data_IF_442084103631
#
_entry.id   IF_442084103631
#
_cell.length_a   1.000
_cell.length_b   1.000
_cell.length_c   1.000
_cell.angle_alpha   90.00
_cell.angle_beta   90.00
_cell.angle_gamma   90.00
#
_symmetry.space_group_name_H-M   'P 1'
#
loop_
_entity.id
_entity.type
_entity.pdbx_description
1 polymer ?
#
# COMPACT_ATOMS: atom_id res chain seq x y z
N UNK A 1 -6.04 -23.80 -2.40
CA UNK A 1 -6.92 -21.67 -2.04
C UNK A 1 -5.62 -20.89 -1.89
N UNK A 2 -5.51 -19.66 -2.59
CA UNK A 2 -4.45 -19.13 -2.47
C UNK A 2 -5.76 -18.01 -1.59
N UNK A 3 -4.76 -17.73 -0.57
CA UNK A 3 -4.86 -16.87 0.65
C UNK A 3 -4.20 -15.54 0.58
N UNK A 4 -4.03 -15.18 -0.72
CA UNK A 4 -3.44 -13.83 -1.10
C UNK A 4 -4.38 -12.65 -1.59
N UNK A 5 -5.95 -12.61 -0.68
CA UNK A 5 -6.37 -11.43 -0.82
C UNK A 5 -7.11 -11.22 0.66
N UNK A 6 -7.13 -9.89 1.21
CA UNK A 6 -8.01 -9.56 1.85
C UNK A 6 -8.97 -8.20 1.71
N UNK A 7 -10.23 -8.50 2.21
CA UNK A 7 -11.00 -7.30 2.07
C UNK A 7 -11.21 -6.65 3.89
N UNK A 8 -10.75 -5.45 4.01
CA UNK A 8 -11.31 -4.96 5.01
C UNK A 8 -12.17 -3.84 4.59
N UNK A 9 -12.99 -3.70 6.07
CA UNK A 9 -13.41 -2.01 6.11
C UNK A 9 -12.99 -0.84 6.22
N UNK A 10 -13.14 0.20 5.79
CA UNK A 10 -12.28 1.45 6.10
C UNK A 10 -12.36 1.72 7.53
N UNK A 11 -11.41 1.12 8.32
CA UNK A 11 -11.36 1.76 9.63
C UNK A 11 -9.93 1.27 10.02
N UNK A 12 -9.43 2.55 10.93
CA UNK A 12 -8.09 2.51 11.10
C UNK A 12 -7.83 1.13 11.78
N UNK A 13 -8.97 0.76 12.92
CA UNK A 13 -8.00 -0.57 13.45
C UNK A 13 -7.84 -1.64 12.81
N UNK A 14 -8.50 -1.71 11.66
CA UNK A 14 -8.01 -2.90 10.47
C UNK A 14 -6.95 -2.58 10.17
N UNK A 15 -5.84 -1.50 9.96
CA UNK A 15 -4.86 -1.52 9.47
C UNK A 15 -3.71 -2.77 10.58
N UNK A 16 -3.86 -2.48 11.61
CA UNK A 16 -3.39 -3.60 12.03
C UNK A 16 -3.12 -5.28 11.50
N UNK A 17 -5.32 -5.61 10.99
CA UNK A 17 -5.09 -6.91 10.04
C UNK A 17 -4.00 -6.99 8.63
N UNK A 18 -4.30 -5.39 8.42
CA UNK A 18 -3.74 -5.38 7.07
C UNK A 18 -1.73 -5.59 7.05
N UNK A 19 -1.28 -5.16 7.71
CA UNK A 19 -0.32 -5.45 8.45
C UNK A 19 0.40 -6.89 8.66
N UNK A 20 -0.78 -7.35 9.62
CA UNK A 20 -0.57 -9.20 9.77
C UNK A 20 -0.88 -10.20 8.34
N UNK A 21 -1.54 -9.73 7.99
CA UNK A 21 -1.92 -10.03 6.45
C UNK A 21 -0.39 -10.49 5.50
N UNK A 22 -0.05 -9.05 5.14
CA UNK A 22 0.97 -8.69 4.15
C UNK A 22 2.51 -10.00 4.80
N UNK A 23 2.46 -9.43 6.21
CA UNK A 23 3.64 -9.90 7.05
C UNK A 23 3.98 -11.60 6.40
N UNK A 24 2.72 -12.74 6.80
CA UNK A 24 2.62 -13.44 7.23
C UNK A 24 2.72 -14.16 5.88
N UNK A 25 2.06 -13.34 4.61
CA UNK A 25 2.32 -13.77 3.36
C UNK A 25 3.70 -13.54 2.88
N UNK A 26 3.94 -12.67 3.27
CA UNK A 26 5.45 -12.44 2.51
C UNK A 26 6.46 -13.70 3.07
N UNK A 27 6.47 -13.76 4.79
CA UNK A 27 7.16 -14.68 5.29
C UNK A 27 7.49 -16.03 4.61
N UNK A 28 6.21 -16.37 4.38
CA UNK A 28 5.56 -17.67 3.99
C UNK A 28 5.89 -17.98 2.05
N UNK A 29 6.45 -16.92 1.74
CA UNK A 29 6.81 -16.91 0.67
C UNK A 29 8.26 -17.24 0.47
N UNK A 30 9.57 -16.60 1.60
CA UNK A 30 10.76 -16.93 1.67
C UNK A 30 11.11 -15.37 1.69
N UNK A 31 10.06 -14.62 1.81
CA UNK A 31 11.12 -12.92 1.66
C UNK A 31 11.52 -12.52 3.31
N UNK A 32 13.07 -12.12 3.04
CA UNK A 32 13.66 -11.95 4.45
C UNK A 32 12.92 -10.86 5.16
N UNK A 33 13.46 -10.56 6.13
CA UNK A 33 12.40 -10.01 7.43
C UNK A 33 12.84 -8.61 7.11
N UNK A 34 13.96 -8.20 6.91
CA UNK A 34 14.24 -6.45 6.62
C UNK A 34 13.31 -6.42 5.33
N UNK A 35 13.17 -6.75 4.26
CA UNK A 35 12.69 -6.82 3.30
C UNK A 35 11.39 -6.66 3.32
N UNK A 36 10.90 -7.66 3.89
CA UNK A 36 9.16 -8.01 4.48
C UNK A 36 8.43 -6.81 4.98
N UNK A 37 9.23 -6.25 6.35
CA UNK A 37 9.04 -4.97 7.07
C UNK A 37 8.81 -3.67 6.03
N UNK A 38 9.72 -3.76 5.28
CA UNK A 38 10.04 -2.29 4.22
C UNK A 38 8.52 -2.37 3.41
N UNK A 39 8.47 -3.51 3.12
CA UNK A 39 6.89 -3.63 2.28
C UNK A 39 5.95 -4.14 3.10
N UNK A 40 5.73 -4.29 4.31
CA UNK A 40 4.75 -4.08 5.26
C UNK A 40 4.17 -2.33 5.53
N UNK A 41 5.02 -1.67 5.57
CA UNK A 41 5.26 -0.84 5.86
C UNK A 41 4.95 0.43 4.75
N UNK A 42 4.45 0.01 3.49
CA UNK A 42 4.64 0.53 2.45
C UNK A 42 3.20 0.16 2.18
N UNK A 43 2.52 -0.59 2.29
CA UNK A 43 1.35 -1.17 2.37
C UNK A 43 0.41 -0.43 3.15
N UNK A 44 0.86 -0.46 4.28
CA UNK A 44 0.01 0.37 5.66
C UNK A 44 0.09 1.42 5.24
N UNK A 45 1.16 2.38 4.63
CA UNK A 45 1.04 3.96 4.40
C UNK A 45 -0.31 4.10 3.40
N UNK A 46 -0.38 3.09 2.05
CA UNK A 46 -1.15 3.09 0.95
C UNK A 46 -2.52 3.09 1.53
N UNK A 47 -3.05 1.96 2.28
CA UNK A 47 -3.93 1.96 3.23
C UNK A 47 -4.85 3.08 3.70
N UNK A 48 -3.66 3.39 4.64
CA UNK A 48 -4.04 4.53 5.82
C UNK A 48 -3.95 5.86 5.00
N UNK A 49 -3.65 6.57 3.76
CA UNK A 49 -3.81 7.17 3.20
C UNK A 49 -5.39 7.29 2.45
N UNK A 50 -5.41 6.05 2.11
CA UNK A 50 -6.96 5.61 1.37
C UNK A 50 -7.99 5.90 2.37
N UNK A 51 -7.75 5.30 3.60
CA UNK A 51 -8.55 5.72 4.93
C UNK A 51 -9.59 6.66 5.41
N UNK A 52 -7.90 7.37 5.25
CA UNK A 52 -8.12 8.98 5.68
C UNK A 52 -8.71 10.06 4.44
N UNK A 53 -8.08 10.05 3.23
CA UNK A 53 -8.17 10.78 2.24
C UNK A 53 -9.19 10.49 0.92
N UNK A 54 -9.51 9.18 1.10
CA UNK A 54 -10.36 8.69 -0.22
C UNK A 54 -11.71 8.93 0.52
N UNK A 55 -11.93 7.70 1.50
CA UNK A 55 -13.01 7.49 2.38
C UNK A 55 -13.08 8.00 3.49
N UNK A 56 -12.45 8.94 4.06
CA UNK A 56 -12.88 10.03 4.91
C UNK A 56 -13.00 9.13 6.14
N UNK A 57 -12.61 7.35 6.12
CA UNK A 57 -12.67 7.11 7.47
C UNK A 57 -14.49 6.08 7.84
N UNK A 58 -14.69 6.44 6.23
CA UNK A 58 -16.50 5.74 6.22
C UNK A 58 -16.36 4.12 6.57
N UNK A 59 -16.76 3.48 7.35
CA UNK A 59 -16.59 2.06 7.83
C UNK A 59 -17.75 1.12 6.57
N UNK A 60 -18.39 2.02 5.95
CA UNK A 60 -19.34 1.47 5.13
C UNK A 60 -18.49 0.70 3.48
N UNK A 61 -17.53 1.42 3.34
CA UNK A 61 -16.68 1.35 2.28
C UNK A 61 -15.57 -0.11 2.66
N UNK A 62 -14.88 -0.48 1.71
CA UNK A 62 -13.98 -1.16 1.89
C UNK A 62 -13.00 -1.39 1.11
N UNK A 63 -11.66 -1.55 1.79
CA UNK A 63 -10.29 -1.60 0.91
C UNK A 63 -10.02 -3.35 0.17
N UNK A 64 -9.34 -2.95 -0.60
CA UNK A 64 -9.02 -5.01 -1.35
C UNK A 64 -7.89 -4.55 -1.28
N UNK A 65 -6.83 -6.12 -1.04
CA UNK A 65 -5.45 -6.35 -1.30
C UNK A 65 -5.43 -6.98 -1.92
N UNK A 66 -4.49 -7.49 -2.31
CA UNK A 66 -4.18 -8.71 -3.92
C UNK A 66 -2.52 -8.67 -3.56
N UNK A 67 -1.91 -9.42 -3.26
CA UNK A 67 -0.76 -9.56 -3.37
C UNK A 67 -0.53 -11.29 -4.41
N UNK A 68 0.62 -11.03 -5.38
CA UNK A 68 1.04 -11.92 -6.01
C UNK A 68 2.70 -11.53 -5.92
N UNK A 69 3.05 -12.77 -5.49
CA UNK A 69 5.09 -13.04 -5.63
C UNK A 69 5.41 -13.98 -6.31
N UNK A 70 5.87 -12.75 -7.73
CA UNK A 70 6.55 -14.26 -8.71
C UNK A 70 8.11 -14.31 -8.16
N UNK A 71 8.18 -15.73 -8.05
CA UNK A 71 9.35 -16.32 -7.54
C UNK A 71 10.79 -15.54 -7.63
N UNK A 72 11.80 -15.21 -7.15
CA UNK A 72 12.80 -14.53 -7.20
C UNK A 72 12.76 -13.36 -8.54
N UNK A 73 11.70 -12.71 -8.68
CA UNK A 73 11.49 -11.85 -10.02
C UNK A 73 11.14 -10.39 -8.88
N UNK A 74 9.73 -10.55 -8.84
CA UNK A 74 9.13 -9.36 -8.07
C UNK A 74 7.49 -9.73 -6.90
N UNK A 75 7.39 -8.86 -6.11
CA UNK A 75 6.38 -8.47 -5.20
C UNK A 75 5.07 -7.59 -6.13
N UNK A 76 3.96 -7.95 -6.08
CA UNK A 76 3.00 -6.84 -6.93
C UNK A 76 1.73 -7.04 -5.61
N UNK A 77 1.97 -5.66 -4.95
CA UNK A 77 0.40 -5.58 -4.54
C UNK A 77 -0.44 -4.72 -5.09
N UNK A 78 -1.91 -5.22 -5.12
CA UNK A 78 -2.87 -4.58 -5.85
C UNK A 78 -4.15 -4.11 -4.58
N UNK A 79 -3.76 -2.62 -4.84
CA UNK A 79 -4.64 -1.99 -3.05
C UNK A 79 -5.90 -1.22 -4.36
N UNK A 80 -7.33 -2.32 -3.53
CA UNK A 80 -8.42 -1.40 -4.24
C UNK A 80 -9.39 -0.58 -3.45
N UNK A 81 -9.93 0.62 -4.38
CA UNK A 81 -10.89 1.18 -3.39
C UNK A 81 -11.65 1.32 -4.56
N UNK A 82 -12.81 1.91 -3.83
CA UNK A 82 -14.30 2.59 -4.49
C UNK A 82 -14.27 4.30 -4.21
N UNK A 83 -13.57 4.83 -3.72
CA UNK A 83 -13.53 6.26 -3.76
C UNK A 83 -12.89 7.40 -4.42
N UNK A 84 -12.93 8.54 -4.52
CA UNK A 84 -12.44 9.72 -5.16
C UNK A 84 -11.14 9.12 -5.91
N UNK A 85 -9.65 8.66 -4.78
CA UNK A 85 -9.10 7.77 -5.55
C UNK A 85 -7.61 8.67 -5.05
N UNK A 86 -6.56 8.51 -5.28
CA UNK A 86 -5.31 8.89 -5.26
C UNK A 86 -4.15 8.61 -6.19
N UNK A 87 -4.02 9.60 -7.12
CA UNK A 87 -2.81 9.38 -8.12
C UNK A 87 -1.53 9.69 -8.03
N UNK A 88 -0.88 8.49 -7.87
CA UNK A 88 0.46 8.80 -7.47
C UNK A 88 1.44 9.21 -8.31
N UNK A 89 1.03 9.84 -9.64
CA UNK A 89 1.83 10.08 -10.57
C UNK A 89 1.64 11.86 -9.95
N UNK A 90 0.80 12.34 -9.84
CA UNK A 90 0.69 13.59 -9.35
C UNK A 90 1.17 13.77 -8.08
N UNK A 91 1.91 12.94 -7.23
CA UNK A 91 2.50 13.64 -6.15
C UNK A 91 4.21 13.44 -6.03
N UNK A 92 3.93 14.80 -6.10
CA UNK A 92 5.50 15.60 -5.62
C UNK A 92 6.39 15.26 -4.02
N UNK A 93 7.90 14.73 -4.62
CA UNK A 93 8.38 14.65 -3.23
C UNK A 93 8.42 15.71 -2.37
N UNK A 94 8.16 16.25 -1.09
CA UNK A 94 8.18 17.31 -0.55
C UNK A 94 9.58 17.77 -0.06
N UNK A 95 9.79 19.47 -0.08
CA UNK A 95 10.65 19.43 0.63
C UNK A 95 10.77 19.60 1.84
N UNK A 96 11.95 19.82 2.83
CA UNK A 96 12.64 19.65 3.97
C UNK A 96 11.19 20.42 4.62
N UNK A 97 11.34 21.76 4.16
CA UNK A 97 10.19 22.58 5.12
C UNK A 97 9.12 21.99 4.59
N UNK A 98 8.29 21.59 3.62
CA UNK A 98 6.99 20.90 3.64
C UNK A 98 6.82 19.64 4.36
N UNK A 99 7.80 18.87 4.74
CA UNK A 99 8.29 17.79 5.54
C UNK A 99 8.02 18.30 7.11
N UNK A 100 8.14 19.21 7.32
CA UNK A 100 8.12 19.93 8.87
C UNK A 100 6.94 20.39 9.06
N UNK A 101 6.12 21.06 8.25
CA UNK A 101 4.77 21.58 8.30
C UNK A 101 3.67 20.60 7.63
N UNK A 102 3.89 19.54 7.08
CA UNK A 102 2.82 18.54 6.81
C UNK A 102 3.10 17.05 7.76
N UNK A 103 3.92 17.10 9.03
CA UNK A 103 4.30 16.07 9.38
C UNK A 103 3.10 15.24 10.04
N UNK A 104 1.70 16.14 10.46
CA UNK A 104 0.87 15.81 10.58
C UNK A 104 -0.48 15.44 9.57
N UNK A 105 0.00 15.45 8.57
CA UNK A 105 -0.88 15.27 7.36
C UNK A 105 -0.75 13.94 6.21
N UNK A 106 0.07 13.09 6.66
CA UNK A 106 0.69 11.99 5.97
C UNK A 106 1.43 11.84 4.74
N UNK A 107 1.86 13.03 4.34
CA UNK A 107 2.68 13.13 3.06
C UNK A 107 3.76 12.59 3.12
N UNK A 108 4.62 12.42 4.39
CA UNK A 108 5.89 11.60 4.07
C UNK A 108 5.74 10.24 4.40
N UNK A 109 4.43 9.84 4.76
CA UNK A 109 4.44 8.48 4.30
C UNK A 109 4.42 7.78 2.60
N UNK A 110 3.75 8.51 2.32
CA UNK A 110 4.15 8.38 0.55
C UNK A 110 4.98 8.58 0.33
N UNK A 111 6.04 9.12 0.55
CA UNK A 111 7.28 9.58 0.09
C UNK A 111 8.30 8.25 0.03
N UNK A 112 7.92 7.49 1.27
CA UNK A 112 8.41 6.56 2.05
C UNK A 112 8.33 4.98 0.82
N UNK A 113 6.62 5.43 0.57
CA UNK A 113 6.06 4.22 -0.27
C UNK A 113 7.05 4.25 -1.45
N UNK A 114 7.28 5.33 -2.13
CA UNK A 114 7.87 6.31 -3.52
C UNK A 114 9.45 5.56 -2.96
N UNK A 115 9.94 5.44 -2.07
CA UNK A 115 11.46 5.04 -2.47
C UNK A 115 11.10 3.24 -1.68
N UNK A 116 10.85 2.80 -1.57
CA UNK A 116 10.71 1.38 -1.35
C UNK A 116 10.24 0.91 -2.66
N UNK A 117 9.28 1.26 -3.24
CA UNK A 117 8.78 0.33 -4.49
C UNK A 117 9.79 0.99 -5.48
N UNK A 118 9.65 -0.33 -6.26
CA UNK A 118 10.31 0.04 -7.62
C UNK A 118 9.27 1.02 -8.63
N UNK A 119 8.27 0.37 -8.74
CA UNK A 119 7.05 1.33 -9.80
C UNK A 119 5.79 1.18 -8.89
N UNK A 120 5.11 2.28 -9.49
CA UNK A 120 3.48 2.45 -8.74
C UNK A 120 3.16 2.70 -9.82
N UNK A 121 1.49 2.43 -9.80
CA UNK A 121 0.42 2.91 -11.08
C UNK A 121 -0.18 2.76 -10.42
N UNK A 122 -1.32 4.41 -10.62
CA UNK A 122 -2.46 4.11 -10.54
C UNK A 122 -3.47 4.09 -11.80
N UNK A 123 -4.70 3.20 -11.45
CA UNK A 123 -5.67 2.43 -12.90
C UNK A 123 -6.96 2.81 -12.10
N UNK A 124 -7.71 3.53 -12.98
CA UNK A 124 -9.19 3.51 -12.45
C UNK A 124 -10.06 3.30 -13.06
N UNK A 125 -10.75 1.62 -13.11
CA UNK A 125 -11.60 1.39 -13.65
C UNK A 125 -13.10 1.24 -13.30
N UNK A 126 -14.17 1.72 -14.25
CA UNK A 126 -16.00 1.92 -13.44
C UNK A 126 -15.40 2.90 -12.48
N UNK A 127 -15.87 2.26 -11.33
CA UNK A 127 -15.79 2.73 -10.20
C UNK A 127 -14.67 2.37 -8.84
N UNK A 128 -13.88 1.77 -9.69
CA UNK A 128 -13.03 1.32 -8.80
C UNK A 128 -11.29 1.73 -8.99
N UNK A 129 -10.86 2.21 -8.21
CA UNK A 129 -9.46 2.52 -7.89
C UNK A 129 -8.68 1.56 -7.42
N UNK A 130 -7.32 1.39 -8.60
CA UNK A 130 -6.70 0.31 -8.63
C UNK A 130 -5.42 0.97 -8.12
N UNK A 131 -4.13 0.67 -6.97
CA UNK A 131 -3.12 1.02 -6.83
C UNK A 131 -2.18 0.48 -6.80
N UNK A 132 -1.13 0.10 -7.76
CA UNK A 132 -0.47 -1.17 -8.06
C UNK A 132 0.94 -1.00 -7.55
N UNK A 133 1.74 -1.72 -6.46
CA UNK A 133 2.99 -1.36 -6.31
C UNK A 133 3.58 -2.50 -6.33
N UNK A 134 5.17 -2.33 -6.84
CA UNK A 134 5.56 -3.57 -7.77
C UNK A 134 7.58 -3.16 -7.04
N UNK A 135 7.47 -4.43 -6.30
CA UNK A 135 8.77 -4.18 -5.89
C UNK A 135 9.74 -5.15 -6.69
N UNK A 136 11.03 -5.06 -7.16
CA UNK A 136 11.93 -5.96 -7.45
C UNK A 136 12.33 -6.79 -6.52
N UNK A 137 12.55 -8.00 -6.19
CA UNK A 137 13.22 -9.05 -5.53
C UNK A 137 14.73 -9.26 -6.18
N UNK A 138 15.71 -9.13 -5.12
CA UNK A 138 17.20 -9.13 -5.43
C UNK A 138 17.44 -10.87 -5.32
N UNK A 139 18.03 -10.95 -6.51
CA UNK A 139 18.13 -12.74 -6.90
C UNK A 139 19.48 -12.78 -5.96
N UNK A 140 19.45 -13.79 -4.97
CA UNK A 140 20.90 -13.65 -4.39
C UNK A 140 21.87 -14.43 -5.55
#
# INVERSE_FOLDING_TARGET
MDNNQLKVPCRKEKLKDVRVFVENLLKKQGIPDVEANKLVLAVDEVCANLMIHSHNCDPRKHIGIQINVKQGKEVVFEISDYGVGFNFCQYKEPSIEDIIKQKKKGGVGLMLVKRIMDHMEFIRKHNRNVYRLIKRLQVA
#
